data_IF_681941128807
#
_entry.id   IF_681941128807
#
_cell.length_a   1.000
_cell.length_b   1.000
_cell.length_c   1.000
_cell.angle_alpha   90.00
_cell.angle_beta   90.00
_cell.angle_gamma   90.00
#
_symmetry.space_group_name_H-M   'P 1'
#
loop_
_entity.id
_entity.type
_entity.pdbx_description
1 polymer ?
#
# COMPACT_ATOMS: atom_id res chain seq x y z
N UNK A 1 2.33 5.77 -16.38
CA UNK A 1 1.55 6.08 -16.66
C UNK A 1 0.79 7.19 -16.14
N UNK A 2 -0.21 7.97 -17.02
CA UNK A 2 -1.65 8.62 -16.54
C UNK A 2 -2.24 8.11 -15.26
N UNK A 3 -2.81 8.98 -14.68
CA UNK A 3 -4.00 8.72 -13.84
C UNK A 3 -4.94 8.44 -14.49
N UNK A 4 -5.37 8.61 -15.83
CA UNK A 4 -6.74 7.99 -16.21
C UNK A 4 -6.19 6.48 -17.08
N UNK A 5 -4.95 6.07 -17.36
CA UNK A 5 -4.63 4.96 -17.59
C UNK A 5 -4.33 3.68 -16.52
N UNK A 6 -3.99 4.60 -15.43
CA UNK A 6 -3.81 3.63 -14.25
C UNK A 6 -5.34 3.27 -13.74
N UNK A 7 -6.34 4.04 -13.67
CA UNK A 7 -8.02 4.13 -13.13
C UNK A 7 -8.46 2.91 -14.16
N UNK A 8 -8.37 3.33 -15.60
CA UNK A 8 -8.74 2.23 -16.48
C UNK A 8 -8.37 0.73 -16.83
N UNK A 9 -6.74 0.92 -16.49
CA UNK A 9 -6.31 -0.63 -16.18
C UNK A 9 -6.23 -1.83 -14.63
N UNK A 10 -6.45 -0.58 -13.89
CA UNK A 10 -6.54 -1.20 -12.67
C UNK A 10 -8.12 -1.72 -11.60
N UNK A 11 -9.33 -0.25 -12.47
CA UNK A 11 -10.38 -0.69 -12.28
C UNK A 11 -11.52 -1.87 -12.11
N UNK A 12 -11.31 -2.79 -12.97
CA UNK A 12 -11.70 -4.28 -13.14
C UNK A 12 -11.29 -5.33 -12.30
N UNK A 13 -10.09 -5.24 -11.87
CA UNK A 13 -9.76 -5.78 -10.57
C UNK A 13 -9.71 -5.32 -9.34
N UNK A 14 -10.22 -4.15 -8.86
CA UNK A 14 -10.66 -3.39 -7.77
C UNK A 14 -11.98 -3.65 -8.04
N UNK A 15 -12.81 -3.56 -8.76
CA UNK A 15 -14.45 -4.40 -8.48
C UNK A 15 -14.65 -5.39 -8.38
N UNK A 16 -13.95 -6.73 -8.73
CA UNK A 16 -13.42 -8.04 -8.49
C UNK A 16 -13.61 -7.89 -6.77
N UNK A 17 -12.20 -7.15 -6.72
CA UNK A 17 -11.88 -7.20 -5.01
C UNK A 17 -13.33 -6.81 -4.02
N UNK A 18 -14.04 -5.52 -4.65
CA UNK A 18 -15.46 -4.89 -3.97
C UNK A 18 -16.41 -6.39 -4.01
N UNK A 19 -16.54 -6.98 -4.87
CA UNK A 19 -17.23 -8.07 -5.07
C UNK A 19 -16.90 -9.05 -3.99
N UNK A 20 -15.32 -9.49 -3.98
CA UNK A 20 -15.19 -10.53 -2.76
C UNK A 20 -15.03 -10.10 -1.34
N UNK A 21 -14.90 -9.00 -0.86
CA UNK A 21 -14.90 -8.15 0.14
C UNK A 21 -15.97 -7.16 0.58
N UNK A 22 -16.33 -6.47 0.08
CA UNK A 22 -17.86 -5.00 0.02
C UNK A 22 -17.06 -3.59 0.13
N UNK A 23 -15.56 -3.80 0.44
CA UNK A 23 -14.49 -2.39 0.41
C UNK A 23 -15.11 -2.37 -0.81
N UNK A 24 -14.89 -0.51 -0.86
CA UNK A 24 -15.79 0.49 -2.40
C UNK A 24 -14.11 0.26 -3.21
N UNK A 25 -14.18 -0.38 -4.09
CA UNK A 25 -13.42 -0.71 -5.20
C UNK A 25 -12.78 1.18 -5.36
N UNK A 26 -13.24 2.54 -4.90
CA UNK A 26 -12.99 3.45 -5.57
C UNK A 26 -11.96 3.60 -4.19
N UNK A 27 -11.83 3.26 -3.06
CA UNK A 27 -10.89 3.36 -1.91
C UNK A 27 -9.58 2.63 -2.19
N UNK A 28 -10.00 1.25 -2.65
CA UNK A 28 -9.14 0.44 -2.78
C UNK A 28 -7.65 1.15 -3.99
N UNK A 29 -8.46 1.64 -5.01
CA UNK A 29 -7.71 2.34 -6.51
C UNK A 29 -7.25 3.37 -5.91
N UNK A 30 -8.11 4.53 -5.10
CA UNK A 30 -7.42 5.64 -4.57
C UNK A 30 -5.74 5.12 -3.68
N UNK A 31 -6.22 4.23 -2.77
CA UNK A 31 -5.11 3.51 -1.85
C UNK A 31 -3.87 3.33 -2.26
N UNK A 32 -4.10 2.22 -3.68
CA UNK A 32 -3.09 2.14 -4.31
C UNK A 32 -2.51 2.96 -5.35
N UNK A 33 -3.25 3.85 -5.79
CA UNK A 33 -2.54 5.33 -6.70
C UNK A 33 -1.56 5.72 -6.03
N UNK A 34 -1.89 5.88 -4.39
CA UNK A 34 -0.91 7.03 -3.71
C UNK A 34 0.33 6.03 -3.26
N UNK A 35 0.15 4.85 -2.98
CA UNK A 35 1.12 3.76 -2.59
C UNK A 35 2.46 3.65 -4.12
N UNK A 36 1.78 3.63 -5.10
CA UNK A 36 2.31 3.07 -6.10
C UNK A 36 2.90 4.21 -7.16
N UNK A 37 2.07 5.95 -6.79
CA UNK A 37 2.49 6.80 -7.80
C UNK A 37 1.29 6.77 -9.01
N UNK A 38 0.37 6.00 -8.63
CA UNK A 38 0.04 6.42 -10.03
C UNK A 38 0.42 5.09 -10.98
N UNK A 39 0.76 3.94 -10.58
CA UNK A 39 1.41 2.80 -11.40
C UNK A 39 2.71 2.63 -11.72
N UNK A 40 3.57 3.93 -10.85
CA UNK A 40 4.45 4.09 -11.84
C UNK A 40 5.72 3.03 -11.09
N UNK A 41 5.59 2.39 -10.18
CA UNK A 41 6.07 1.21 -9.57
C UNK A 41 5.57 0.02 -8.44
N UNK A 42 5.28 -0.83 -9.77
CA UNK A 42 4.43 -1.99 -9.01
C UNK A 42 4.96 -3.29 -9.59
N UNK A 43 6.45 -3.80 -9.36
CA UNK A 43 7.05 -4.65 -9.28
C UNK A 43 6.43 -5.80 -9.06
N UNK A 44 6.32 -7.35 -9.44
CA UNK A 44 5.42 -8.15 -9.32
C UNK A 44 3.78 -7.84 -8.74
N UNK A 45 3.26 -6.98 -9.50
CA UNK A 45 1.62 -6.72 -9.04
C UNK A 45 1.93 -6.36 -7.57
N UNK A 46 2.90 -5.74 -6.90
CA UNK A 46 2.42 -5.02 -5.53
C UNK A 46 2.35 -4.28 -5.63
N UNK A 47 0.93 -3.62 -5.18
CA UNK A 47 0.09 -2.67 -5.38
C UNK A 47 0.38 -1.53 -3.81
N UNK A 48 0.56 -2.14 -3.17
CA UNK A 48 0.78 -1.30 -1.68
C UNK A 48 2.03 -1.68 -0.82
N UNK A 49 3.25 -2.19 -1.58
CA UNK A 49 4.25 -2.56 -0.79
C UNK A 49 4.65 -3.19 0.48
N UNK A 50 3.35 -4.27 0.41
CA UNK A 50 3.23 -5.52 1.54
C UNK A 50 4.49 -6.38 1.62
N UNK A 51 5.75 -6.07 2.72
CA UNK A 51 6.28 -6.76 3.26
C UNK A 51 6.44 -8.15 3.13
N UNK A 52 7.38 -8.91 2.60
CA UNK A 52 6.91 -10.52 3.05
C UNK A 52 7.13 -10.86 4.22
N UNK A 53 6.72 -11.95 4.92
CA UNK A 53 7.00 -12.89 5.93
C UNK A 53 8.02 -13.91 6.02
N UNK A 54 8.50 -14.30 7.16
CA UNK A 54 8.63 -15.97 6.89
C UNK A 54 7.83 -16.86 6.48
N UNK A 55 6.54 -16.81 6.73
CA UNK A 55 5.31 -17.63 5.87
C UNK A 55 5.17 -17.40 4.78
N UNK A 56 5.20 -16.53 4.05
CA UNK A 56 5.64 -16.44 2.18
C UNK A 56 6.35 -17.23 1.33
N UNK A 57 5.62 -17.85 0.60
CA UNK A 57 6.35 -18.76 -0.04
C UNK A 57 7.33 -17.69 -1.06
N UNK A 58 8.44 -18.98 -1.26
CA UNK A 58 9.39 -18.39 -2.00
C UNK A 58 8.63 -17.65 -3.12
N UNK A 59 7.88 -18.37 -4.28
CA UNK A 59 6.93 -18.14 -5.23
C UNK A 59 6.38 -17.08 -5.22
N UNK A 60 6.35 -16.67 -4.17
CA UNK A 60 5.03 -15.28 -3.66
C UNK A 60 6.08 -14.08 -3.00
N UNK A 61 7.05 -14.05 -3.40
CA UNK A 61 7.77 -13.36 -2.32
C UNK A 61 8.93 -12.46 -3.35
N UNK A 62 9.46 -11.16 -3.70
CA UNK A 62 10.37 -10.59 -4.45
C UNK A 62 11.39 -10.04 -3.64
N UNK A 63 12.97 -9.67 -4.40
CA UNK A 63 13.75 -9.18 -3.51
C UNK A 63 13.61 -7.61 -4.27
N UNK A 64 12.91 -6.59 -3.53
CA UNK A 64 13.11 -5.05 -4.36
C UNK A 64 13.55 -3.88 -3.86
N UNK A 65 14.38 -3.44 -4.46
CA UNK A 65 15.28 -1.98 -3.92
C UNK A 65 13.88 -0.88 -3.17
N UNK A 66 14.31 -0.59 -1.66
CA UNK A 66 13.99 0.50 -1.02
C UNK A 66 14.45 1.48 -0.39
N UNK A 67 14.00 2.15 0.35
CA UNK A 67 14.15 3.42 1.10
C UNK A 67 14.24 3.27 2.44
N UNK A 68 14.59 3.53 3.49
CA UNK A 68 14.19 2.84 5.39
C UNK A 68 15.12 4.14 5.82
N UNK A 69 14.20 4.94 6.92
CA UNK A 69 14.79 6.08 7.36
C UNK A 69 14.99 5.36 8.90
N UNK A 70 16.09 5.26 9.29
CA UNK A 70 16.58 4.69 10.62
C UNK A 70 17.19 5.90 11.21
N UNK A 71 17.15 5.64 12.90
CA UNK A 71 18.21 6.66 13.80
C UNK A 71 19.62 6.19 14.37
N UNK A 72 19.86 5.10 13.54
CA UNK A 72 21.03 4.49 13.47
C UNK A 72 22.00 4.40 12.60
N UNK A 73 23.19 4.29 11.99
CA UNK A 73 24.16 4.19 11.47
C UNK A 73 24.97 2.77 11.22
N UNK A 74 24.48 1.74 12.13
CA UNK A 74 25.10 0.66 11.80
C UNK A 74 23.46 -0.42 12.56
N UNK A 75 23.20 -1.53 11.90
CA UNK A 75 21.70 -2.14 12.13
C UNK A 75 21.97 -3.65 12.34
N UNK A 76 21.25 -4.09 13.07
CA UNK A 76 22.11 -5.53 13.12
C UNK A 76 22.30 -6.44 12.19
N UNK A 77 23.31 -7.36 12.47
CA UNK A 77 22.95 -8.28 10.78
C UNK A 77 22.41 -9.28 10.46
N UNK A 78 21.34 -8.87 9.59
CA UNK A 78 20.68 -9.90 8.61
C UNK A 78 19.26 -8.84 9.33
N UNK A 79 19.22 -7.65 9.31
CA UNK A 79 17.95 -6.87 9.42
C UNK A 79 17.68 -6.60 7.74
N UNK A 80 18.35 -6.35 7.45
CA UNK A 80 18.22 -6.02 5.41
C UNK A 80 19.17 -7.69 5.09
N UNK A 81 18.51 -8.54 3.53
CA UNK A 81 19.50 -8.72 2.91
C UNK A 81 20.14 -8.41 2.27
N UNK A 82 20.20 -7.33 1.60
CA UNK A 82 21.50 -6.17 1.04
C UNK A 82 21.23 -4.67 1.90
N UNK A 83 22.78 -3.94 2.27
CA UNK A 83 22.31 -2.77 2.43
C UNK A 83 23.55 -2.57 1.13
N UNK A 84 22.88 -1.28 0.15
CA UNK A 84 23.55 -0.50 -1.09
C UNK A 84 24.17 1.05 -0.24
N UNK A 85 23.49 1.30 0.22
CA UNK A 85 24.37 2.39 0.82
C UNK A 85 23.60 3.07 1.88
N UNK A 86 24.10 4.10 2.84
CA UNK A 86 23.81 4.65 4.06
C UNK A 86 24.23 6.14 3.73
N UNK A 87 23.35 6.85 4.31
CA UNK A 87 23.87 8.51 4.00
C UNK A 87 23.18 8.90 5.39
N UNK A 88 24.09 9.76 5.99
CA UNK A 88 23.35 10.66 7.33
C UNK A 88 22.46 11.52 6.72
N UNK A 89 21.57 11.81 6.69
CA UNK A 89 20.51 12.62 6.79
C UNK A 89 20.70 14.26 7.69
N UNK A 90 20.42 15.75 7.02
CA UNK A 90 20.39 16.39 8.28
C UNK A 90 19.66 16.59 9.27
N UNK A 91 18.58 15.87 9.25
CA UNK A 91 17.78 15.98 10.54
C UNK A 91 18.37 14.63 11.55
N UNK A 92 19.64 14.36 11.75
CA UNK A 92 20.61 13.29 12.59
C UNK A 92 19.89 12.00 12.01
N UNK A 93 18.98 11.45 11.14
CA UNK A 93 18.95 10.49 10.76
C UNK A 93 19.17 9.82 9.81
N UNK A 94 19.24 8.39 9.16
CA UNK A 94 20.18 8.21 8.04
C UNK A 94 18.88 7.18 7.16
N UNK A 95 19.33 7.54 6.09
CA UNK A 95 18.83 7.13 5.09
C UNK A 95 19.38 5.87 4.31
N UNK A 96 18.50 4.48 4.53
CA UNK A 96 19.21 3.02 4.08
C UNK A 96 18.62 2.88 2.74
N UNK A 97 19.35 3.05 1.29
CA UNK A 97 19.01 2.05 0.32
C UNK A 97 19.29 0.83 0.57
N UNK A 98 18.57 0.08 0.50
CA UNK A 98 18.70 -1.68 0.58
C UNK A 98 17.66 -1.94 -0.61
N UNK A 99 17.92 -3.86 -0.38
CA UNK A 99 17.15 -4.26 -0.70
C UNK A 99 16.19 -5.20 -0.12
N UNK A 100 15.10 -5.12 0.14
CA UNK A 100 14.27 -5.94 1.12
C UNK A 100 13.75 -7.06 0.66
N UNK A 101 12.82 -7.88 1.36
CA UNK A 101 11.84 -9.30 0.94
C UNK A 101 10.13 -8.53 0.73
N UNK A 102 9.54 -8.80 -0.51
CA UNK A 102 8.28 -7.81 -0.70
C UNK A 102 7.28 -8.66 -1.04
N UNK A 103 6.10 -8.74 -1.14
CA UNK A 103 5.39 -9.80 -1.62
C UNK A 103 4.68 -9.68 -3.28
N UNK A 104 4.75 -10.94 -3.71
CA UNK A 104 4.85 -10.07 -5.25
C UNK A 104 3.47 -11.12 -6.02
N UNK A 105 2.70 -11.17 -6.62
CA UNK A 105 1.22 -11.28 -6.82
C UNK A 105 1.25 -11.57 -8.17
N UNK A 106 0.04 -12.67 -8.55
CA UNK A 106 0.06 -13.12 -10.37
C UNK A 106 -0.84 -12.21 -11.04
N UNK A 107 -1.95 -11.54 -9.86
CA UNK A 107 -2.63 -10.35 -10.37
C UNK A 107 -2.33 -8.95 -9.91
N UNK A 108 -3.10 -8.01 -10.28
CA UNK A 108 -3.10 -7.00 -9.38
C UNK A 108 -4.46 -7.33 -8.43
N UNK A 109 -4.91 -7.90 -8.80
CA UNK A 109 -6.64 -7.84 -7.76
C UNK A 109 -6.17 -8.78 -6.83
N UNK A 110 -5.01 -10.13 -7.03
CA UNK A 110 -4.59 -10.99 -6.16
C UNK A 110 -3.89 -9.79 -4.55
N UNK A 111 -3.29 -8.29 -5.00
CA UNK A 111 -2.71 -7.33 -4.33
C UNK A 111 -3.89 -6.94 -3.88
N UNK A 112 -5.09 -6.84 -4.69
CA UNK A 112 -5.87 -5.76 -3.37
C UNK A 112 -6.84 -6.66 -2.36
N UNK A 113 -7.52 -7.70 -2.84
CA UNK A 113 -7.31 -8.66 -1.76
C UNK A 113 -7.03 -8.76 -0.79
N UNK A 114 -5.22 -9.17 -1.11
CA UNK A 114 -4.36 -9.36 0.41
C UNK A 114 -4.64 -8.28 0.86
N UNK A 115 -4.78 -7.14 1.00
CA UNK A 115 -4.34 -5.96 1.40
C UNK A 115 -5.83 -5.11 2.22
N UNK A 116 -6.77 -6.38 1.53
CA UNK A 116 -8.35 -5.88 1.85
C UNK A 116 -8.18 -7.27 3.30
N UNK A 117 -7.70 -7.81 2.93
CA UNK A 117 -7.88 -8.75 4.30
C UNK A 117 -6.91 -8.41 5.11
N UNK A 118 -5.93 -7.39 5.27
CA UNK A 118 -5.57 -6.54 6.06
C UNK A 118 -6.54 -6.11 6.71
N UNK A 119 -7.11 -5.04 6.41
CA UNK A 119 -8.76 -4.36 6.91
C UNK A 119 -9.32 -5.61 7.85
N UNK A 120 -10.10 -6.78 7.24
CA UNK A 120 -10.59 -7.37 7.44
C UNK A 120 -10.25 -8.52 9.02
N UNK A 121 -8.91 -8.98 8.43
CA UNK A 121 -8.06 -9.56 10.05
C UNK A 121 -7.84 -8.81 11.09
N UNK A 122 -7.46 -7.35 11.19
CA UNK A 122 -7.60 -6.77 12.38
C UNK A 122 -8.91 -5.83 13.02
N UNK A 123 -8.40 -6.01 13.92
CA UNK A 123 -9.58 -5.57 14.79
C UNK A 123 -9.63 -4.23 15.16
N UNK A 124 -7.87 -3.64 15.12
CA UNK A 124 -8.39 -2.14 14.87
C UNK A 124 -9.45 -1.30 13.91
N UNK A 125 -9.88 -2.02 12.76
CA UNK A 125 -10.21 -1.03 11.72
C UNK A 125 -12.20 -2.38 11.55
N UNK A 126 -12.46 -2.75 12.91
CA UNK A 126 -13.89 -3.31 12.96
C UNK A 126 -14.44 -1.67 12.98
N UNK A 127 -14.38 -1.08 13.32
CA UNK A 127 -15.72 0.20 13.12
C UNK A 127 -15.38 0.89 11.40
N UNK A 128 -14.13 1.00 10.82
CA UNK A 128 -14.25 1.57 9.78
C UNK A 128 -15.20 -0.04 8.96
N UNK A 129 -15.21 -0.92 9.06
CA UNK A 129 -15.65 -2.18 8.12
C UNK A 129 -16.96 -2.30 8.33
N UNK A 130 -17.84 -1.37 9.69
CA UNK A 130 -19.12 -1.02 9.32
C UNK A 130 -19.61 -0.12 7.77
N UNK A 131 -18.51 0.67 7.55
CA UNK A 131 -19.01 1.91 6.81
C UNK A 131 -17.94 1.42 5.39
N UNK A 132 -17.15 0.62 5.22
CA UNK A 132 -16.99 -0.48 4.01
C UNK A 132 -17.26 -0.04 2.32
N UNK A 133 -18.53 0.09 2.14
CA UNK A 133 -18.94 0.69 0.93
C UNK A 133 -19.20 1.86 0.61
N UNK A 134 -18.70 2.97 1.94
CA UNK A 134 -18.54 4.21 1.24
C UNK A 134 -16.88 4.46 1.62
N UNK A 135 -16.26 4.95 0.45
CA UNK A 135 -15.08 5.19 0.55
C UNK A 135 -14.66 6.62 0.60
N UNK A 136 -15.36 7.32 1.31
CA UNK A 136 -15.20 8.44 2.06
C UNK A 136 -14.74 8.44 3.57
N UNK A 137 -15.97 7.80 3.90
CA UNK A 137 -16.81 7.10 5.50
C UNK A 137 -15.00 6.48 6.06
N UNK A 138 -15.10 5.06 4.86
CA UNK A 138 -13.61 4.41 5.09
C UNK A 138 -12.42 4.75 5.18
N UNK A 139 -11.95 5.81 4.27
CA UNK A 139 -10.89 6.82 4.58
C UNK A 139 -10.82 6.87 5.83
N UNK A 140 -11.96 7.96 6.47
CA UNK A 140 -11.78 8.59 7.90
C UNK A 140 -11.81 7.98 8.85
N UNK A 141 -12.53 6.55 8.96
CA UNK A 141 -12.40 5.21 9.77
C UNK A 141 -10.77 5.21 10.20
N UNK A 142 -10.56 4.16 9.04
CA UNK A 142 -9.27 3.60 8.90
C UNK A 142 -8.25 4.84 9.24
N UNK A 143 -8.20 6.13 8.94
CA UNK A 143 -7.42 6.99 9.34
C UNK A 143 -7.62 7.00 10.76
N UNK A 144 -8.45 7.40 11.41
CA UNK A 144 -8.82 7.38 12.94
C UNK A 144 -8.67 6.19 13.56
N UNK A 145 -8.33 5.11 12.86
CA UNK A 145 -7.76 3.33 13.21
C UNK A 145 -6.00 3.76 13.40
N UNK A 146 -5.59 4.61 13.03
CA UNK A 146 -4.21 4.74 12.87
C UNK A 146 -3.44 4.20 11.58
N UNK A 147 -4.28 3.93 11.03
CA UNK A 147 -3.55 3.43 9.40
C UNK A 147 -2.06 4.01 8.98
N UNK A 148 -1.97 5.75 9.33
CA UNK A 148 -1.05 6.45 8.70
C UNK A 148 -1.06 7.43 9.98
N UNK A 149 0.58 7.84 10.24
CA UNK A 149 0.71 8.68 10.88
C UNK A 149 0.61 10.26 10.80
N UNK A 150 0.40 10.08 9.28
CA UNK A 150 -0.40 11.55 8.40
C UNK A 150 -1.40 12.34 9.02
N UNK A 151 -1.21 14.11 9.72
CA UNK A 151 -2.85 14.35 9.88
C UNK A 151 -3.80 14.40 9.15
N UNK A 152 -3.33 14.80 7.45
CA UNK A 152 -3.86 14.74 6.52
C UNK A 152 -4.25 13.12 5.54
N UNK A 153 -3.99 12.25 5.92
CA UNK A 153 -3.90 11.07 5.17
C UNK A 153 -5.38 10.78 5.13
N UNK A 154 -6.60 11.38 5.43
CA UNK A 154 -7.89 10.64 5.24
C UNK A 154 -8.39 11.98 3.65
N UNK A 155 -7.87 13.19 4.38
CA UNK A 155 -8.25 14.01 3.22
C UNK A 155 -7.00 14.15 2.01
N UNK A 156 -6.40 13.52 2.24
CA UNK A 156 -5.36 13.25 1.12
C UNK A 156 -6.09 12.03 -0.18
N UNK A 157 -6.81 10.88 0.93
CA UNK A 157 -6.91 9.63 -0.20
C UNK A 157 -8.51 10.57 -0.07
N UNK A 158 -9.28 10.82 0.24
CA UNK A 158 -10.63 11.50 -0.23
C UNK A 158 -10.40 11.97 -1.39
N UNK A 159 -9.35 13.11 -1.95
CA UNK A 159 -9.13 14.09 -2.81
C UNK A 159 -9.14 13.16 -4.37
N UNK A 160 -8.18 11.80 -3.41
CA UNK A 160 -8.07 10.96 -5.25
C UNK A 160 -9.62 10.24 -5.40
N UNK A 161 -9.87 10.13 -4.11
CA UNK A 161 -11.51 9.29 -5.00
C UNK A 161 -12.28 10.03 -5.59
N UNK A 162 -12.02 11.03 -5.27
CA UNK A 162 -13.14 12.04 -5.98
C UNK A 162 -12.37 11.85 -7.45
N UNK A 163 -10.68 12.33 -7.60
CA UNK A 163 -10.84 12.45 -8.62
C UNK A 163 -11.03 10.74 -9.81
N UNK A 164 -10.75 9.94 -8.90
CA UNK A 164 -10.97 8.87 -9.48
C UNK A 164 -12.87 8.47 -10.20
N UNK A 165 -13.47 8.88 -8.92
CA UNK A 165 -15.44 9.27 -9.48
C UNK A 165 -15.15 9.41 -10.99
N UNK A 166 -14.72 11.17 -10.80
CA UNK A 166 -14.77 11.83 -12.03
C UNK A 166 -13.91 11.13 -13.42
N UNK A 167 -13.20 10.41 -13.49
CA UNK A 167 -12.69 10.24 -14.70
C UNK A 167 -13.90 9.49 -15.35
N UNK A 168 -14.45 9.83 -16.10
CA UNK A 168 -15.23 8.63 -17.20
C UNK A 168 -13.93 8.97 -18.14
#
# INVERSE_FOLDING_TARGET
MTSKEFITKYKPYALETQCKTGISHLFILAQSALETGWGKNVPGNMMFGVKASKDTPASKKQLVRTTEVLSVPMVTKGLFPEIISITKRADGKYLYAVRDWFRKYDTPEESFTDHAQFFIKNERYAEALKVKSDPYKFAEEVAKAGYATAPNYADTLKKVVKMIEQAK
#
